data_IF_208995593566
#
_entry.id   IF_208995593566
#
_cell.length_a   1.000
_cell.length_b   1.000
_cell.length_c   1.000
_cell.angle_alpha   90.00
_cell.angle_beta   90.00
_cell.angle_gamma   90.00
#
_symmetry.space_group_name_H-M   'P 1'
#
loop_
_entity.id
_entity.type
_entity.pdbx_description
1 polymer ?
#
# COMPACT_ATOMS: atom_id res chain seq x y z
N UNK A 1 35.46 -25.17 -35.30
CA UNK A 1 34.14 -25.72 -34.14
C UNK A 1 34.98 -24.45 -33.19
N UNK A 2 35.25 -23.45 -32.91
CA UNK A 2 35.40 -22.53 -32.09
C UNK A 2 34.85 -21.42 -31.78
N UNK A 3 34.24 -21.39 -32.56
CA UNK A 3 33.09 -20.12 -32.79
C UNK A 3 31.76 -20.15 -31.76
N UNK A 4 31.40 -21.09 -31.81
CA UNK A 4 29.86 -21.71 -30.87
C UNK A 4 30.40 -21.38 -29.23
N UNK A 5 31.74 -21.90 -28.16
CA UNK A 5 31.97 -21.73 -27.16
C UNK A 5 31.62 -20.16 -26.78
N UNK A 6 32.14 -19.08 -27.65
CA UNK A 6 32.04 -17.44 -27.33
C UNK A 6 30.76 -17.09 -27.26
N UNK A 7 29.62 -17.81 -27.41
CA UNK A 7 28.30 -16.82 -27.85
C UNK A 7 27.32 -17.85 -27.15
N UNK A 8 28.21 -19.30 -26.35
CA UNK A 8 27.36 -19.60 -24.96
C UNK A 8 28.16 -19.07 -24.03
N UNK A 9 29.32 -18.67 -23.80
CA UNK A 9 29.74 -17.41 -22.80
C UNK A 9 28.83 -16.16 -22.53
N UNK A 10 28.55 -15.87 -23.37
CA UNK A 10 28.18 -14.35 -23.74
C UNK A 10 26.60 -14.27 -23.12
N UNK A 11 25.49 -15.52 -23.78
CA UNK A 11 24.67 -15.62 -23.29
C UNK A 11 24.68 -16.19 -21.94
N UNK A 12 25.30 -16.69 -21.58
CA UNK A 12 25.23 -17.06 -19.69
C UNK A 12 25.63 -16.19 -19.10
N UNK A 13 26.23 -14.95 -19.59
CA UNK A 13 26.87 -13.32 -18.68
C UNK A 13 25.68 -12.84 -18.95
N UNK A 14 24.86 -13.09 -20.13
CA UNK A 14 23.90 -11.85 -20.60
C UNK A 14 22.59 -12.68 -19.08
N UNK A 15 22.07 -13.61 -19.32
CA UNK A 15 21.18 -14.47 -18.87
C UNK A 15 21.19 -14.27 -17.03
N UNK A 16 22.22 -14.26 -16.59
CA UNK A 16 22.98 -13.70 -15.08
C UNK A 16 22.87 -12.61 -15.07
N UNK A 17 23.50 -11.80 -15.37
CA UNK A 17 23.31 -10.56 -15.42
C UNK A 17 21.62 -10.18 -15.47
N UNK A 18 20.83 -10.66 -16.35
CA UNK A 18 19.29 -10.15 -16.77
C UNK A 18 18.80 -10.64 -15.22
N UNK A 19 19.32 -12.04 -14.45
CA UNK A 19 18.73 -12.39 -13.63
C UNK A 19 18.97 -11.27 -12.09
N UNK A 20 19.96 -10.78 -11.57
CA UNK A 20 20.82 -9.83 -10.98
C UNK A 20 19.68 -8.42 -10.96
N UNK A 21 19.59 -8.38 -12.34
CA UNK A 21 19.23 -6.75 -12.67
C UNK A 21 17.28 -6.66 -12.29
N UNK A 22 16.65 -8.26 -12.62
CA UNK A 22 15.40 -8.27 -12.34
C UNK A 22 15.19 -8.89 -10.86
N UNK A 23 16.20 -9.00 -9.79
CA UNK A 23 15.92 -9.45 -8.68
C UNK A 23 15.97 -7.82 -8.09
N UNK A 24 17.34 -7.02 -7.94
CA UNK A 24 17.24 -5.65 -7.66
C UNK A 24 16.53 -5.10 -7.95
N UNK A 25 15.69 -4.78 -9.36
CA UNK A 25 14.17 -4.15 -9.99
C UNK A 25 13.27 -4.79 -8.52
N UNK A 26 13.08 -5.93 -8.57
CA UNK A 26 11.72 -5.95 -8.04
C UNK A 26 11.96 -5.81 -6.26
N UNK A 27 13.41 -5.83 -5.76
CA UNK A 27 13.71 -5.28 -4.31
C UNK A 27 13.15 -3.99 -4.02
N UNK A 28 13.74 -3.27 -4.65
CA UNK A 28 13.75 -1.66 -4.89
C UNK A 28 12.61 -1.73 -5.09
N UNK A 29 11.09 -1.77 -6.47
CA UNK A 29 10.52 -1.01 -6.74
C UNK A 29 9.19 -1.61 -5.38
N UNK A 30 9.36 -2.81 -4.87
CA UNK A 30 8.61 -3.07 -4.17
C UNK A 30 8.91 -2.57 -2.76
N UNK A 31 10.21 -2.67 -1.73
CA UNK A 31 9.90 -1.44 -0.76
C UNK A 31 9.76 0.01 -0.63
N UNK A 32 9.86 0.94 -1.39
CA UNK A 32 9.89 1.99 -1.34
C UNK A 32 8.64 2.23 -1.78
N UNK A 33 7.68 1.84 -2.62
CA UNK A 33 5.91 1.64 -2.92
C UNK A 33 4.99 1.26 -1.84
N UNK A 34 5.54 -0.09 -1.20
CA UNK A 34 4.72 -0.42 0.04
C UNK A 34 4.96 0.90 1.52
N UNK A 35 6.20 1.08 1.23
CA UNK A 35 6.77 2.15 2.81
C UNK A 35 5.71 3.59 2.67
N UNK A 36 6.04 4.21 1.21
CA UNK A 36 5.09 5.23 0.61
C UNK A 36 3.75 5.15 0.86
N UNK A 37 3.00 3.97 0.62
CA UNK A 37 1.68 3.79 0.67
C UNK A 37 0.89 3.61 2.12
N UNK A 38 2.01 2.72 3.03
CA UNK A 38 1.76 2.61 4.73
C UNK A 38 1.83 4.52 4.73
N UNK A 39 2.63 5.42 4.73
CA UNK A 39 2.75 6.40 5.03
C UNK A 39 1.69 7.23 4.69
N UNK A 40 1.41 6.97 3.54
CA UNK A 40 -0.05 7.85 3.00
C UNK A 40 -1.43 7.34 3.79
N UNK A 41 -1.38 5.65 4.38
CA UNK A 41 -2.79 5.46 4.91
C UNK A 41 -2.52 6.02 6.23
N UNK A 42 -1.17 5.97 6.97
CA UNK A 42 -1.32 6.73 7.84
C UNK A 42 -0.96 8.10 8.41
N UNK A 43 -0.95 8.71 7.74
CA UNK A 43 -1.28 9.94 7.59
C UNK A 43 -3.18 10.34 7.42
N UNK A 44 -3.23 9.55 6.25
CA UNK A 44 -4.82 10.40 6.33
C UNK A 44 -5.57 9.85 7.62
N UNK A 45 -5.31 8.54 8.21
CA UNK A 45 -6.12 8.10 9.54
C UNK A 45 -6.22 9.08 10.86
N UNK A 46 -4.72 9.65 10.38
CA UNK A 46 -4.03 10.76 11.46
C UNK A 46 -5.27 12.20 11.24
N UNK A 47 -5.55 12.17 9.88
CA UNK A 47 -6.16 13.59 9.52
C UNK A 47 -7.69 13.40 10.15
N UNK A 48 -8.00 11.63 9.81
CA UNK A 48 -9.43 11.44 9.99
C UNK A 48 -9.62 10.51 11.47
N UNK A 49 -9.94 10.96 12.49
CA UNK A 49 -9.31 9.84 13.74
C UNK A 49 -10.91 9.00 14.01
N UNK A 50 -11.90 9.73 13.43
CA UNK A 50 -13.05 8.78 13.15
C UNK A 50 -13.15 7.21 12.41
N UNK A 51 -12.01 7.48 11.69
CA UNK A 51 -12.30 6.42 10.53
C UNK A 51 -10.90 5.69 11.58
N UNK A 52 -9.85 6.46 12.15
CA UNK A 52 -8.78 5.23 13.05
C UNK A 52 -9.45 4.75 13.98
N UNK A 53 -10.58 5.27 14.66
CA UNK A 53 -11.40 4.30 15.62
C UNK A 53 -12.20 3.17 14.88
N UNK A 54 -12.75 3.51 13.94
CA UNK A 54 -13.80 2.76 13.50
C UNK A 54 -12.60 1.22 12.73
N UNK A 55 -11.34 1.12 12.47
CA UNK A 55 -10.60 0.69 12.07
C UNK A 55 -10.02 -0.89 13.52
N UNK A 56 -9.42 0.53 14.26
CA UNK A 56 -9.36 -0.57 15.68
C UNK A 56 -10.69 -0.91 15.82
N UNK A 57 -11.61 -0.25 16.04
CA UNK A 57 -12.93 -1.32 16.46
C UNK A 57 -12.96 -2.60 15.71
N UNK A 58 -13.14 -2.42 14.54
CA UNK A 58 -12.85 -3.81 13.36
C UNK A 58 -11.80 -4.89 13.94
N UNK A 59 -10.70 -4.14 14.31
CA UNK A 59 -9.42 -5.11 14.87
C UNK A 59 -9.77 -6.29 16.05
N UNK A 60 -10.58 -4.68 17.47
CA UNK A 60 -10.35 -5.28 18.73
C UNK A 60 -12.22 -6.37 18.72
N UNK A 61 -12.74 -6.09 17.91
CA UNK A 61 -13.87 -7.38 17.57
C UNK A 61 -13.71 -8.29 17.13
N UNK A 62 -12.98 -8.38 15.66
CA UNK A 62 -12.65 -9.47 15.05
C UNK A 62 -11.43 -10.40 15.45
N UNK A 63 -10.36 -9.54 16.12
CA UNK A 63 -9.07 -10.37 16.37
C UNK A 63 -9.19 -10.08 17.90
N UNK A 64 -9.31 -9.50 18.58
CA UNK A 64 -9.41 -9.26 20.04
C UNK A 64 -8.04 -8.42 20.35
N UNK A 65 -7.54 -8.74 21.31
CA UNK A 65 -6.59 -7.71 21.92
C UNK A 65 -5.03 -8.50 22.98
N UNK A 66 -5.93 -9.89 22.83
CA UNK A 66 -4.53 -11.09 24.08
C UNK A 66 -3.96 -12.11 22.28
N UNK A 67 -4.12 -11.61 21.49
CA UNK A 67 -2.86 -12.29 20.12
C UNK A 67 -2.75 -10.69 19.43
N UNK A 68 -1.78 -11.31 18.35
CA UNK A 68 -1.56 -10.70 17.08
C UNK A 68 -2.33 -11.07 16.06
N UNK A 69 -2.66 -10.17 15.24
CA UNK A 69 -3.34 -10.28 13.86
C UNK A 69 -2.37 -11.04 12.99
N UNK A 70 -3.00 -12.09 12.31
CA UNK A 70 -2.41 -13.13 11.47
C UNK A 70 -2.87 -12.89 10.22
N UNK A 71 -2.16 -13.25 9.21
CA UNK A 71 -2.92 -13.28 7.65
C UNK A 71 -4.09 -14.08 7.43
N UNK A 72 -4.32 -14.93 8.49
CA UNK A 72 -5.78 -15.75 8.21
C UNK A 72 -6.96 -14.43 8.92
N UNK A 73 -6.45 -13.78 9.44
CA UNK A 73 -8.08 -12.77 10.15
C UNK A 73 -8.12 -11.97 8.58
N UNK A 74 -6.70 -11.15 8.10
CA UNK A 74 -7.09 -10.17 7.18
C UNK A 74 -8.21 -10.51 6.43
N UNK A 75 -8.78 -11.64 5.87
CA UNK A 75 -10.06 -11.65 4.70
C UNK A 75 -11.56 -11.11 5.37
N UNK A 76 -11.12 -11.11 6.75
CA UNK A 76 -12.63 -10.93 7.96
C UNK A 76 -12.52 -9.41 8.08
N UNK A 77 -11.32 -9.01 7.70
CA UNK A 77 -10.84 -7.28 8.41
C UNK A 77 -11.44 -6.62 6.95
N UNK A 78 -12.79 -5.72 6.66
CA UNK A 78 -13.47 -5.68 5.48
C UNK A 78 -13.31 -3.84 5.43
N UNK A 79 -12.91 -3.11 6.79
CA UNK A 79 -13.11 -2.02 6.74
C UNK A 79 -11.50 -2.05 6.65
N UNK A 80 -10.65 -2.81 7.07
CA UNK A 80 -9.50 -2.45 7.00
C UNK A 80 -8.87 -2.66 5.24
N UNK A 81 -9.51 -3.59 4.52
CA UNK A 81 -9.13 -3.92 3.43
C UNK A 81 -9.74 -2.25 2.40
N UNK A 82 -10.76 -1.99 3.00
CA UNK A 82 -11.42 -0.50 1.86
C UNK A 82 -10.92 0.57 2.50
N UNK A 83 -9.99 0.43 3.75
CA UNK A 83 -8.83 1.76 3.89
C UNK A 83 -8.19 1.95 2.82
N UNK A 84 -7.37 0.72 2.71
CA UNK A 84 -6.30 0.60 1.94
C UNK A 84 -6.51 0.87 0.72
N UNK A 85 -7.46 0.34 0.05
CA UNK A 85 -8.22 0.22 -1.33
C UNK A 85 -8.44 2.45 -1.62
N UNK A 86 -8.85 2.77 -0.44
CA UNK A 86 -9.21 4.13 -0.70
C UNK A 86 -8.16 4.94 -0.39
N UNK A 87 -6.72 4.50 -0.01
CA UNK A 87 -5.40 5.08 0.37
C UNK A 87 -4.88 5.24 -1.34
N UNK A 88 -4.92 4.03 -1.72
CA UNK A 88 -4.10 3.46 -3.31
C UNK A 88 -5.10 4.26 -4.44
N UNK A 89 -6.25 4.67 -4.20
CA UNK A 89 -7.16 5.50 -4.91
C UNK A 89 -6.92 6.61 -5.14
N UNK A 90 -6.76 7.72 -3.54
CA UNK A 90 -6.15 8.89 -3.70
C UNK A 90 -4.93 9.19 -3.64
N UNK A 91 -4.03 8.12 -3.21
CA UNK A 91 -2.21 8.57 -3.23
C UNK A 91 -2.11 7.28 -3.77
N UNK A 92 -2.33 6.61 -5.69
CA UNK A 92 -1.14 5.95 -5.95
C UNK A 92 0.09 6.58 -6.30
N UNK A 93 0.77 5.17 -5.68
CA UNK A 93 1.72 5.73 -5.40
C UNK A 93 3.09 6.07 -6.68
N UNK A 94 2.22 5.19 -8.03
CA UNK A 94 2.79 5.44 -8.64
C UNK A 94 1.92 5.70 -10.05
N UNK A 95 1.59 7.33 -9.87
CA UNK A 95 0.20 8.06 -10.64
C UNK A 95 0.23 8.06 -12.12
N UNK A 96 1.95 8.42 -12.47
CA UNK A 96 1.78 8.19 -13.64
C UNK A 96 1.31 6.87 -14.27
N UNK A 97 1.98 5.73 -13.83
CA UNK A 97 2.33 4.55 -14.15
C UNK A 97 3.04 4.84 -15.98
N UNK A 98 2.68 3.67 -16.67
CA UNK A 98 3.40 3.56 -18.16
C UNK A 98 2.39 4.72 -18.95
N UNK A 99 2.70 5.78 -19.86
CA UNK A 99 2.51 6.82 -19.79
C UNK A 99 1.38 6.90 -20.90
N UNK A 100 0.07 7.38 -20.78
CA UNK A 100 -1.35 7.68 -20.80
C UNK A 100 -1.87 8.65 -21.14
N UNK A 101 -2.84 9.15 -21.74
CA UNK A 101 -4.13 9.76 -21.55
C UNK A 101 -5.16 9.63 -21.16
N UNK A 102 -5.51 10.26 -20.81
CA UNK A 102 -7.77 10.66 -20.36
C UNK A 102 -8.08 11.11 -21.76
N UNK A 103 -8.84 10.29 -22.14
CA UNK A 103 -9.94 10.50 -23.14
C UNK A 103 -10.44 11.47 -22.92
N UNK A 104 -11.22 11.47 -21.92
CA UNK A 104 -12.29 12.46 -21.26
C UNK A 104 -11.96 12.77 -19.98
N UNK A 105 -12.73 14.66 -19.69
CA UNK A 105 -12.32 15.03 -18.07
C UNK A 105 -13.07 14.22 -17.46
N UNK A 106 -13.06 13.76 -16.30
CA UNK A 106 -13.64 13.75 -15.14
C UNK A 106 -13.20 13.61 -13.76
N UNK A 107 -14.49 13.63 -13.48
CA UNK A 107 -14.54 13.96 -11.86
C UNK A 107 -13.95 13.40 -11.18
N UNK A 108 -12.90 13.32 -10.22
CA UNK A 108 -12.84 11.71 -9.00
C UNK A 108 -12.85 12.88 -8.14
N UNK A 109 -13.89 12.08 -7.25
CA UNK A 109 -13.89 12.52 -5.96
C UNK A 109 -12.83 12.88 -4.71
N UNK A 110 -12.51 13.96 -4.30
CA UNK A 110 -11.60 14.14 -3.29
C UNK A 110 -11.01 14.27 -1.78
N UNK A 111 -12.65 13.41 -1.75
CA UNK A 111 -12.91 13.09 -0.21
C UNK A 111 -12.71 11.60 0.32
N UNK A 112 -11.81 11.36 1.38
CA UNK A 112 -11.04 10.02 1.92
C UNK A 112 -12.50 9.94 2.28
N UNK A 113 -12.99 8.45 1.39
CA UNK A 113 -14.36 7.59 2.23
C UNK A 113 -13.77 6.19 1.93
N UNK A 114 -13.77 5.24 3.11
CA UNK A 114 -13.48 3.89 2.98
C UNK A 114 -14.44 2.97 2.28
N UNK A 115 -16.06 3.52 3.28
CA UNK A 115 -17.26 3.16 3.27
C UNK A 115 -17.70 3.05 1.60
N UNK A 116 -16.76 3.56 0.54
CA UNK A 116 -17.13 3.50 -1.02
C UNK A 116 -17.03 2.31 -1.29
N UNK A 117 -16.11 1.21 -1.08
CA UNK A 117 -15.66 0.10 -0.96
C UNK A 117 -16.56 -0.82 -0.13
N UNK A 118 -17.20 -0.87 0.98
CA UNK A 118 -18.23 -1.47 1.57
C UNK A 118 -19.85 -1.46 1.15
N UNK A 119 -20.44 0.01 0.38
CA UNK A 119 -21.54 -0.20 -0.13
C UNK A 119 -21.44 0.06 -1.80
N UNK A 120 -21.04 1.30 -2.26
CA UNK A 120 -21.27 1.44 -4.32
C UNK A 120 -20.22 1.05 -4.32
N UNK A 121 -18.70 0.80 -4.35
CA UNK A 121 -18.66 -0.10 -5.03
C UNK A 121 -17.56 -1.27 -4.34
N UNK A 122 -18.52 -2.15 -3.89
CA UNK A 122 -18.30 -2.93 -3.52
C UNK A 122 -17.38 -4.11 -4.22
N UNK A 123 -17.69 -4.63 -5.37
CA UNK A 123 -17.00 -5.37 -6.66
C UNK A 123 -15.70 -4.77 -7.13
N UNK A 124 -15.31 -3.41 -6.64
CA UNK A 124 -14.29 -2.78 -7.04
C UNK A 124 -12.92 -3.05 -6.93
N UNK A 125 -12.33 -3.82 -7.53
CA UNK A 125 -10.95 -4.02 -7.18
C UNK A 125 -9.50 -3.76 -7.84
N UNK A 126 -8.56 -3.71 -7.19
CA UNK A 126 -7.15 -3.08 -7.26
C UNK A 126 -6.36 -3.45 -8.48
N UNK A 127 -6.72 -4.74 -9.02
CA UNK A 127 -6.18 -6.26 -9.69
C UNK A 127 -5.90 -6.02 -11.18
N UNK A 128 -6.69 -4.72 -11.36
CA UNK A 128 -6.35 -4.28 -12.85
C UNK A 128 -7.90 -4.67 -13.79
N UNK A 129 -8.60 -4.87 -13.26
CA UNK A 129 -10.19 -5.65 -13.78
C UNK A 129 -11.20 -4.12 -13.82
N UNK A 130 -11.12 -3.24 -13.05
CA UNK A 130 -11.67 -1.63 -12.98
C UNK A 130 -10.87 -0.88 -13.35
N UNK A 131 -10.84 0.16 -14.83
CA UNK A 131 -10.61 1.09 -15.45
C UNK A 131 -10.42 2.25 -14.33
N UNK A 132 -11.23 2.80 -13.26
CA UNK A 132 -11.48 3.08 -12.55
C UNK A 132 -10.39 3.58 -11.12
N UNK A 133 -9.80 2.38 -10.96
CA UNK A 133 -9.03 2.23 -10.34
C UNK A 133 -7.79 1.12 -10.24
N UNK A 134 -6.66 1.75 -10.93
CA UNK A 134 -5.49 1.10 -11.52
C UNK A 134 -4.48 1.38 -10.65
N UNK A 135 -4.24 1.32 -9.32
CA UNK A 135 -2.84 1.86 -8.63
C UNK A 135 -1.74 0.58 -9.08
N UNK A 136 -1.69 -0.19 -9.74
CA UNK A 136 -0.67 -1.60 -9.97
C UNK A 136 -1.20 -1.81 -11.35
N UNK A 137 -1.44 -0.47 -12.21
CA UNK A 137 -1.76 -1.11 -14.01
C UNK A 137 -2.47 -2.25 -13.80
N UNK A 138 -2.50 -2.51 -15.36
CA UNK A 138 -3.44 -3.07 -15.97
C UNK A 138 -2.72 -4.11 -17.19
N UNK A 139 -3.93 -5.10 -17.59
CA UNK A 139 -2.79 -6.08 -18.29
C UNK A 139 -1.39 -6.84 -18.49
N UNK A 140 -0.96 -7.02 -19.83
CA UNK A 140 0.61 -8.05 -20.00
C UNK A 140 1.56 -7.05 -18.88
N UNK A 141 0.96 -5.66 -18.80
CA UNK A 141 2.49 -4.58 -18.29
C UNK A 141 1.84 -4.47 -16.52
N UNK A 142 1.00 -4.95 -16.05
CA UNK A 142 0.59 -4.67 -14.54
C UNK A 142 1.54 -5.29 -13.67
N UNK A 143 2.05 -5.09 -12.46
CA UNK A 143 2.49 -5.04 -11.24
C UNK A 143 2.68 -6.22 -10.93
N UNK A 144 4.09 -7.03 -11.17
CA UNK A 144 3.75 -8.35 -10.79
C UNK A 144 3.53 -8.75 -9.35
N UNK A 145 4.22 -7.91 -8.46
CA UNK A 145 4.14 -7.90 -6.52
C UNK A 145 2.86 -7.70 -6.07
N UNK A 146 1.57 -7.38 -7.11
CA UNK A 146 0.12 -6.98 -6.51
C UNK A 146 -0.37 -7.72 -4.98
N UNK A 147 0.20 -9.07 -5.53
CA UNK A 147 -0.52 -9.94 -4.15
C UNK A 147 0.19 -9.91 -3.27
N UNK A 148 1.19 -9.79 -3.06
CA UNK A 148 2.33 -10.03 -2.14
C UNK A 148 2.47 -8.34 -1.56
N UNK A 149 2.32 -7.66 -2.18
CA UNK A 149 2.14 -6.07 -1.30
C UNK A 149 0.82 -6.24 -1.02
N UNK A 150 -0.31 -6.64 -1.57
CA UNK A 150 -1.53 -6.68 -0.87
C UNK A 150 -1.30 -6.90 0.66
N UNK A 151 -0.91 -8.26 0.64
CA UNK A 151 -0.96 -9.29 1.36
C UNK A 151 0.07 -8.28 3.02
N UNK A 152 1.12 -8.09 2.39
CA UNK A 152 1.81 -7.62 3.39
C UNK A 152 1.78 -5.86 4.13
N UNK A 153 1.21 -4.91 3.33
CA UNK A 153 0.61 -3.86 3.36
C UNK A 153 -0.86 -4.08 4.70
N UNK A 154 -1.67 -4.72 4.19
CA UNK A 154 -3.01 -5.34 5.09
C UNK A 154 -2.37 -5.98 6.72
N UNK A 155 -1.48 -6.34 6.54
CA UNK A 155 -1.15 -7.17 7.68
C UNK A 155 0.10 -6.39 8.43
N UNK A 156 0.53 -5.93 7.61
CA UNK A 156 1.49 -4.60 8.33
C UNK A 156 0.90 -3.42 8.98
N UNK A 157 -0.50 -2.85 8.23
CA UNK A 157 -1.35 -1.97 8.64
C UNK A 157 -2.08 -2.77 10.34
N UNK A 158 -2.86 -3.59 9.50
CA UNK A 158 -3.26 -4.55 10.42
C UNK A 158 -2.57 -4.47 12.54
N UNK A 159 -1.64 -4.66 12.21
CA UNK A 159 -0.68 -4.63 13.74
C UNK A 159 -0.07 -3.44 13.59
N UNK A 160 0.38 -2.35 13.09
CA UNK A 160 0.12 -1.18 13.41
C UNK A 160 -1.15 -0.60 14.41
N UNK A 161 -1.96 -0.83 14.11
CA UNK A 161 -3.37 -0.47 14.28
C UNK A 161 -3.96 -0.87 15.43
N UNK A 162 -3.65 -2.67 15.99
CA UNK A 162 -3.99 -3.11 16.78
C UNK A 162 -2.65 -2.55 17.82
N UNK A 163 -1.54 -2.75 17.26
CA UNK A 163 -0.87 -2.60 18.79
C UNK A 163 -0.65 -1.39 19.03
N UNK A 164 -0.63 -0.02 18.61
CA UNK A 164 -0.50 1.40 19.26
C UNK A 164 -2.10 2.27 18.54
N UNK A 165 -1.80 3.21 19.84
CA UNK A 165 -2.77 4.32 19.81
C UNK A 165 -1.78 5.33 19.05
N UNK A 166 -2.31 5.91 18.31
CA UNK A 166 -1.51 6.64 16.41
C UNK A 166 -2.20 8.50 17.41
N UNK A 167 -1.78 9.17 17.47
CA UNK A 167 -1.60 10.29 17.64
C UNK A 167 -0.90 11.42 17.16
N UNK A 168 -1.48 12.88 16.33
CA UNK A 168 -0.21 13.57 15.89
C UNK A 168 0.22 14.47 17.52
N UNK A 169 0.87 15.20 17.35
CA UNK A 169 1.49 16.59 18.07
C UNK A 169 0.57 17.52 17.90
N UNK A 170 0.29 17.46 19.56
CA UNK A 170 -1.08 18.53 19.48
C UNK A 170 -0.87 20.04 19.05
N UNK A 171 -2.32 20.51 18.47
CA UNK A 171 -2.46 21.50 17.36
C UNK A 171 -1.73 21.47 16.09
N UNK A 172 -0.96 20.24 15.74
CA UNK A 172 0.03 20.67 14.20
C UNK A 172 -0.95 18.72 13.54
N UNK A 173 -1.89 19.92 12.59
CA UNK A 173 -2.50 18.12 11.34
C UNK A 173 -1.58 17.96 10.32
N UNK A 174 -1.33 16.89 10.39
CA UNK A 174 -0.46 16.18 9.37
C UNK A 174 -0.60 17.13 7.85
N UNK A 175 0.41 17.11 7.46
CA UNK A 175 0.24 18.10 5.85
C UNK A 175 0.44 17.13 5.44
N UNK A 176 -0.60 16.77 3.99
CA UNK A 176 -0.60 15.84 3.15
C UNK A 176 -0.36 16.61 1.56
N UNK A 177 1.18 17.03 1.85
CA UNK A 177 1.77 18.21 1.10
C UNK A 177 2.32 17.39 -0.09
N UNK A 178 2.31 17.12 -1.10
CA UNK A 178 2.96 15.87 -2.14
C UNK A 178 4.50 16.08 -2.80
N UNK A 179 5.21 15.28 -2.44
CA UNK A 179 6.80 15.43 -3.41
C UNK A 179 6.69 15.08 -4.62
N UNK A 180 7.42 15.81 -5.78
CA UNK A 180 7.41 15.79 -7.30
C UNK A 180 8.31 14.58 -7.25
N UNK A 181 8.14 13.25 -7.77
CA UNK A 181 8.95 12.36 -8.19
C UNK A 181 8.35 11.12 -9.15
N UNK A 182 9.56 10.33 -9.16
CA UNK A 182 8.84 8.99 -9.62
C UNK A 182 7.69 8.22 -8.79
N UNK A 183 7.77 8.12 -7.72
CA UNK A 183 6.80 7.99 -6.83
C UNK A 183 6.44 9.04 -6.32
N UNK A 184 5.18 8.88 -5.97
CA UNK A 184 4.17 9.98 -5.30
C UNK A 184 4.61 9.55 -3.36
N UNK A 185 5.28 11.04 -3.45
CA UNK A 185 5.47 10.65 -1.71
C UNK A 185 4.94 12.03 -0.91
N UNK A 186 4.77 12.31 0.22
CA UNK A 186 5.03 13.16 1.39
C UNK A 186 5.82 14.10 1.05
N UNK A 187 5.97 15.69 0.68
CA UNK A 187 6.93 16.85 1.14
C UNK A 187 7.83 16.53 2.62
N UNK A 188 6.76 16.23 3.48
CA UNK A 188 7.36 16.27 5.10
C UNK A 188 7.63 14.86 5.22
N UNK A 189 8.46 14.94 6.24
CA UNK A 189 8.32 13.63 6.84
C UNK A 189 6.79 13.23 7.92
N UNK A 190 6.41 11.97 8.13
CA UNK A 190 5.10 11.72 8.96
C UNK A 190 5.83 11.52 10.54
N UNK A 191 5.27 12.60 11.29
CA UNK A 191 5.39 12.05 12.87
C UNK A 191 4.26 11.93 13.55
N UNK A 192 4.98 10.80 14.36
CA UNK A 192 3.37 10.12 14.96
C UNK A 192 4.01 9.69 16.43
N UNK A 193 3.14 10.32 17.29
CA UNK A 193 3.20 9.84 18.39
C UNK A 193 2.28 8.22 18.98
N UNK A 194 3.24 7.60 18.87
CA UNK A 194 2.54 5.66 19.26
C UNK A 194 2.84 5.83 21.04
N UNK A 195 1.50 5.24 21.42
CA UNK A 195 1.53 4.57 22.71
C UNK A 195 0.79 3.04 22.49
N UNK A 196 1.26 1.99 23.34
CA UNK A 196 1.34 0.56 23.30
C UNK A 196 -0.68 0.25 23.72
N UNK A 197 -1.42 -0.28 22.99
CA UNK A 197 -2.50 -0.53 23.34
C UNK A 197 -3.18 -2.71 23.48
N UNK A 198 -2.06 -2.42 23.37
CA UNK A 198 -1.99 -4.28 24.00
C UNK A 198 -1.19 -4.47 24.94
N UNK A 199 -1.29 -5.45 25.73
CA UNK A 199 -0.49 -6.11 26.98
C UNK A 199 0.68 -6.36 26.56
N UNK A 200 1.98 -5.56 27.40
CA UNK A 200 3.36 -5.43 27.32
C UNK A 200 4.15 -6.94 26.76
N UNK A 201 3.61 -8.18 26.69
CA UNK A 201 4.01 -9.89 26.82
C UNK A 201 3.59 -9.79 24.87
N UNK A 202 3.40 -9.15 24.46
CA UNK A 202 2.73 -8.80 22.86
C UNK A 202 3.53 -8.09 21.95
N UNK A 203 4.59 -7.63 22.90
CA UNK A 203 5.69 -6.48 22.20
C UNK A 203 7.37 -7.27 22.25
N UNK A 204 7.40 -8.54 22.88
CA UNK A 204 8.56 -8.82 23.65
C UNK A 204 8.70 -10.27 21.98
#
# INVERSE_FOLDING_TARGET
MMEKTGQFSSAINDIDTTIKALALTQLVAGVDSMANTMVWVLALLLNNPEMLAKAQDELDTKVGKDRLVEESDIPNLNYLQALLKETLRMYPVGPLLVPHEAMEDCHVPDRFNPERFLTTHVDMDVKGQNHELLPFGSGRRSCPGVGLALQVMHLTLARILQAFELNTHPNVGVDLEECSGILLSMMHPLQVLMAPRLHSQLYD
#
